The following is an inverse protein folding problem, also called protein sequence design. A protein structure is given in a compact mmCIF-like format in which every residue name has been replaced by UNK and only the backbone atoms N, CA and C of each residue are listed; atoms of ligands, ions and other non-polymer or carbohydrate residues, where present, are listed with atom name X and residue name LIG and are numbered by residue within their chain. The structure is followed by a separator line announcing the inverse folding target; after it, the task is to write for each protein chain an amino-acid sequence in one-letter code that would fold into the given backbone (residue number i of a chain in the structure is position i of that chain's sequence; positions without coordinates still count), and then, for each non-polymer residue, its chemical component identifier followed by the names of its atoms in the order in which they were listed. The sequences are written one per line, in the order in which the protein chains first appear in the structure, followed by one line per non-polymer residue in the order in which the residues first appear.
data_IF_186413945444
#
_entry.id   IF_186413945444
#
_cell.length_a   1.000
_cell.length_b   1.000
_cell.length_c   1.000
_cell.angle_alpha   90.00
_cell.angle_beta   90.00
_cell.angle_gamma   90.00
#
_symmetry.space_group_name_H-M   'P 1'
#
loop_
_entity.id
_entity.type
_entity.pdbx_description
1 polymer ?
#
# COMPACT_ATOMS: atom_id res chain seq x y z
N UNK A 1 57.79 46.00 -3.66
CA UNK A 1 58.34 45.99 -4.96
C UNK A 1 59.21 44.94 -5.29
N UNK A 2 58.97 44.07 -5.94
CA UNK A 2 57.57 44.67 -7.47
C UNK A 2 56.22 43.93 -6.87
N UNK A 3 55.61 42.57 -7.36
CA UNK A 3 54.67 43.09 -9.07
C UNK A 3 53.21 42.76 -9.07
N UNK A 4 53.14 42.32 -10.49
CA UNK A 4 51.78 41.42 -10.62
C UNK A 4 52.01 40.85 -11.58
N UNK A 5 51.32 39.53 -11.78
CA UNK A 5 50.24 38.72 -12.62
C UNK A 5 49.57 38.47 -12.34
N UNK A 6 48.52 38.54 -13.80
CA UNK A 6 47.18 37.93 -13.28
C UNK A 6 47.35 36.97 -14.79
N UNK A 7 46.10 35.54 -14.51
CA UNK A 7 46.21 34.62 -15.26
C UNK A 7 44.60 34.22 -15.50
N UNK A 8 44.45 34.63 -16.55
CA UNK A 8 42.57 34.33 -17.02
C UNK A 8 43.07 33.29 -17.74
N UNK A 9 42.49 31.98 -17.60
CA UNK A 9 42.24 30.60 -17.63
C UNK A 9 40.30 30.47 -17.69
N UNK A 10 40.33 30.66 -19.19
CA UNK A 10 38.58 30.09 -19.23
C UNK A 10 38.77 28.47 -20.25
N UNK A 11 38.23 27.79 -19.52
CA UNK A 11 38.20 26.34 -19.60
C UNK A 11 36.51 25.36 -19.80
N UNK A 12 36.36 24.67 -20.90
CA UNK A 12 34.85 25.20 -21.13
C UNK A 12 34.52 23.58 -20.41
N UNK A 13 32.86 23.73 -20.09
CA UNK A 13 32.32 22.23 -19.96
C UNK A 13 31.97 21.61 -20.77
N UNK A 14 32.62 20.26 -20.87
CA UNK A 14 32.20 19.41 -21.96
C UNK A 14 31.04 18.00 -20.45
N UNK A 15 30.01 18.10 -21.03
CA UNK A 15 29.51 16.81 -20.45
C UNK A 15 29.32 15.80 -21.55
N UNK A 16 29.81 15.07 -20.79
CA UNK A 16 30.20 13.44 -21.49
C UNK A 16 28.64 12.89 -21.38
N UNK A 17 27.63 12.56 -22.55
CA UNK A 17 26.76 11.43 -22.27
C UNK A 17 27.09 10.14 -22.58
N UNK A 18 26.80 9.18 -21.68
CA UNK A 18 26.83 7.65 -21.82
C UNK A 18 25.67 7.10 -22.47
N UNK A 19 25.82 6.11 -23.58
CA UNK A 19 25.05 5.20 -23.90
C UNK A 19 24.57 4.48 -23.07
N UNK A 20 23.12 4.62 -22.90
CA UNK A 20 22.63 3.65 -22.48
C UNK A 20 21.66 2.96 -23.41
N UNK A 21 22.63 1.46 -23.43
CA UNK A 21 22.13 -0.05 -24.32
C UNK A 21 20.74 -0.62 -23.55
N UNK A 22 19.53 0.04 -23.70
CA UNK A 22 18.32 -0.66 -23.70
C UNK A 22 18.22 -1.84 -24.87
N UNK A 23 18.65 -3.12 -24.46
CA UNK A 23 18.66 -4.25 -25.01
C UNK A 23 16.81 -4.85 -24.78
N UNK A 24 16.07 -3.64 -25.84
CA UNK A 24 14.68 -4.74 -26.34
C UNK A 24 14.60 -6.05 -26.76
N UNK A 25 13.76 -6.60 -25.73
CA UNK A 25 13.39 -8.06 -25.79
C UNK A 25 12.45 -8.69 -26.54
N UNK A 26 12.35 -8.86 -27.88
CA UNK A 26 11.16 -8.92 -28.78
C UNK A 26 10.32 -10.53 -28.07
N UNK A 27 9.43 -10.01 -27.44
CA UNK A 27 8.38 -11.08 -26.81
C UNK A 27 7.59 -11.28 -27.87
N UNK A 28 7.73 -12.61 -28.81
CA UNK A 28 6.83 -13.02 -29.69
C UNK A 28 5.53 -13.84 -29.20
N UNK A 29 4.79 -12.63 -29.48
CA UNK A 29 2.88 -13.24 -28.73
C UNK A 29 2.03 -13.69 -29.73
N UNK A 30 2.31 -14.95 -29.31
CA UNK A 30 1.32 -16.16 -30.41
C UNK A 30 -0.31 -16.03 -29.90
N UNK A 31 -0.93 -15.34 -30.51
CA UNK A 31 -1.98 -15.33 -30.12
C UNK A 31 -3.15 -16.26 -31.06
N UNK A 32 -2.95 -17.16 -30.37
CA UNK A 32 -4.79 -18.11 -30.68
C UNK A 32 -5.94 -17.46 -30.46
N UNK A 33 -6.21 -16.63 -31.81
CA UNK A 33 -7.85 -16.63 -31.30
C UNK A 33 -8.57 -16.93 -31.42
N UNK A 34 -9.84 -17.40 -30.45
CA UNK A 34 -10.73 -18.01 -30.10
C UNK A 34 -11.92 -17.28 -29.71
N UNK A 35 -13.35 -17.10 -30.13
CA UNK A 35 -14.22 -16.31 -29.66
C UNK A 35 -14.78 -16.59 -29.09
N UNK A 36 -14.93 -16.18 -27.64
CA UNK A 36 -16.33 -16.41 -26.58
C UNK A 36 -15.71 -15.43 -25.40
N UNK A 37 -15.14 -14.16 -25.47
CA UNK A 37 -14.61 -13.74 -24.19
C UNK A 37 -16.19 -12.91 -23.33
N UNK A 38 -16.66 -14.27 -22.66
CA UNK A 38 -16.90 -13.23 -21.30
C UNK A 38 -16.09 -12.81 -20.16
N UNK A 39 -16.22 -11.36 -20.55
CA UNK A 39 -15.39 -10.62 -19.57
C UNK A 39 -15.94 -10.85 -18.02
N UNK A 40 -15.56 -11.99 -17.49
CA UNK A 40 -15.73 -11.62 -15.90
C UNK A 40 -14.50 -10.92 -15.44
N UNK A 41 -15.07 -9.99 -14.50
CA UNK A 41 -14.18 -9.08 -13.99
C UNK A 41 -12.93 -10.08 -13.54
N UNK A 42 -11.43 -9.37 -13.70
CA UNK A 42 -10.66 -9.92 -13.33
C UNK A 42 -10.69 -9.84 -12.03
N UNK A 43 -10.20 -10.82 -10.91
CA UNK A 43 -10.02 -10.54 -9.54
C UNK A 43 -8.99 -9.67 -8.94
N UNK A 44 -9.13 -8.70 -7.94
CA UNK A 44 -8.35 -7.72 -7.57
C UNK A 44 -7.11 -7.92 -7.65
N UNK A 45 -6.36 -6.70 -7.87
CA UNK A 45 -4.74 -7.24 -7.60
C UNK A 45 -4.65 -7.31 -6.29
N UNK A 46 -3.75 -8.29 -5.82
CA UNK A 46 -3.34 -8.51 -4.31
C UNK A 46 -3.03 -7.30 -3.90
N UNK A 47 -3.28 -7.17 -2.64
CA UNK A 47 -2.69 -6.30 -1.66
C UNK A 47 -1.30 -6.73 -1.12
N UNK A 48 -0.98 -4.97 -0.76
CA UNK A 48 0.53 -5.35 -0.02
C UNK A 48 0.33 -6.30 1.69
N UNK A 49 1.04 -7.36 2.08
CA UNK A 49 0.81 -8.10 2.96
C UNK A 49 2.11 -7.07 4.62
N UNK A 50 2.04 -5.52 4.48
CA UNK A 50 2.78 -4.69 4.85
C UNK A 50 1.72 -4.15 6.19
N UNK A 51 2.21 -3.30 7.49
CA UNK A 51 1.73 -3.11 8.55
C UNK A 51 0.14 -2.17 8.08
N UNK A 52 1.33 -0.95 6.78
CA UNK A 52 -0.17 0.82 6.82
C UNK A 52 -1.11 -0.39 5.64
N UNK A 53 -1.29 -1.26 4.88
CA UNK A 53 -1.90 -1.76 4.01
C UNK A 53 -3.20 -2.50 4.99
N UNK A 54 -2.40 -3.51 5.97
CA UNK A 54 -3.30 -4.07 7.22
C UNK A 54 -3.85 -3.14 8.01
N UNK A 55 -3.41 -2.00 8.42
CA UNK A 55 -4.08 -0.72 9.21
C UNK A 55 -4.98 -0.45 8.32
N UNK A 56 -5.17 0.32 7.18
CA UNK A 56 -5.90 0.69 6.18
C UNK A 56 -7.25 -0.47 5.80
N UNK A 57 -7.18 -1.48 5.47
CA UNK A 57 -8.27 -2.38 5.70
C UNK A 57 -8.79 -2.56 6.75
N UNK A 58 -8.48 -2.92 7.97
CA UNK A 58 -9.07 -2.55 9.00
C UNK A 58 -9.67 -1.73 9.60
N UNK A 59 -9.38 -0.17 9.22
CA UNK A 59 -10.17 1.19 9.27
C UNK A 59 -11.09 1.07 8.14
N UNK A 60 -11.19 0.49 6.56
CA UNK A 60 -12.26 0.83 5.76
C UNK A 60 -13.20 -0.38 6.55
N UNK A 61 -12.88 -1.69 6.88
CA UNK A 61 -14.02 -2.49 7.18
C UNK A 61 -14.44 -2.12 8.36
N UNK A 62 -14.07 -1.35 9.11
CA UNK A 62 -14.56 -1.07 10.89
C UNK A 62 -15.93 0.70 10.72
N UNK A 63 -15.63 0.93 9.52
CA UNK A 63 -16.30 2.39 9.07
C UNK A 63 -17.08 2.06 8.62
N UNK A 64 -17.55 0.69 7.82
CA UNK A 64 -18.66 -0.18 7.14
C UNK A 64 -19.54 -0.39 8.26
N UNK A 65 -18.57 -1.62 8.92
CA UNK A 65 -18.92 -2.51 9.85
C UNK A 65 -19.64 -1.24 11.06
N UNK A 66 -19.08 -0.19 10.89
CA UNK A 66 -20.14 0.94 12.37
C UNK A 66 -21.49 1.03 11.69
N UNK A 67 -21.46 1.57 10.32
CA UNK A 67 -22.68 1.68 9.91
C UNK A 67 -23.93 1.00 9.72
N UNK A 68 -23.65 -0.25 9.66
CA UNK A 68 -24.54 -1.26 9.93
C UNK A 68 -25.10 -1.34 11.58
N UNK A 69 -23.19 -1.51 12.74
CA UNK A 69 -23.77 -1.77 13.84
C UNK A 69 -24.98 -0.54 14.49
N UNK A 70 -24.15 0.97 14.22
CA UNK A 70 -24.53 2.13 14.82
C UNK A 70 -24.29 3.71 13.93
N UNK A 71 -25.94 3.19 13.00
CA UNK A 71 -25.96 4.33 12.15
C UNK A 71 -26.11 5.63 12.90
N UNK A 72 -26.69 5.89 14.06
CA UNK A 72 -26.76 7.37 14.54
C UNK A 72 -25.23 8.13 15.29
N UNK A 73 -24.22 6.68 15.22
CA UNK A 73 -23.12 6.90 15.93
C UNK A 73 -22.11 7.10 14.42
N UNK A 74 -21.52 8.03 13.99
CA UNK A 74 -20.58 8.10 12.97
C UNK A 74 -19.29 7.48 13.67
N UNK A 75 -18.77 6.69 13.09
CA UNK A 75 -17.13 6.07 13.21
C UNK A 75 -16.14 7.32 13.08
N UNK A 76 -15.04 7.41 13.98
CA UNK A 76 -14.12 7.76 13.45
C UNK A 76 -12.79 7.67 14.12
N UNK A 77 -12.33 6.73 13.53
CA UNK A 77 -11.39 5.81 14.00
C UNK A 77 -9.68 6.66 13.82
N UNK A 78 -9.33 6.72 15.61
CA UNK A 78 -7.96 7.43 15.57
C UNK A 78 -6.67 6.43 15.51
N UNK A 79 -6.96 5.45 15.65
CA UNK A 79 -5.73 4.40 15.52
C UNK A 79 -6.08 2.77 15.64
N UNK A 80 -5.10 1.96 15.00
CA UNK A 80 -5.34 0.79 15.52
C UNK A 80 -4.13 0.86 16.33
N UNK A 81 -4.16 -0.32 17.53
CA UNK A 81 -3.39 -1.08 17.99
C UNK A 81 -3.47 -2.82 18.02
N UNK A 82 -2.19 -3.16 17.56
CA UNK A 82 -1.93 -4.84 17.68
C UNK A 82 -1.87 -5.35 19.39
N UNK A 83 -2.55 -6.28 19.36
CA UNK A 83 -2.25 -6.91 20.76
C UNK A 83 -1.19 -8.07 20.37
N UNK A 84 -0.16 -8.13 21.55
CA UNK A 84 0.69 -9.09 21.77
C UNK A 84 0.94 -10.21 20.88
N UNK A 85 1.49 -10.72 19.57
CA UNK A 85 2.94 -10.32 19.41
C UNK A 85 3.56 -8.94 18.80
N UNK A 86 2.13 -8.52 18.31
CA UNK A 86 1.50 -7.60 17.35
C UNK A 86 1.82 -7.92 16.03
N UNK A 87 1.92 -6.89 14.90
CA UNK A 87 1.11 -7.25 13.71
C UNK A 87 2.76 -8.56 13.11
N UNK A 88 2.27 -9.32 12.30
CA UNK A 88 3.45 -10.00 11.50
C UNK A 88 2.85 -9.43 9.64
N UNK A 89 3.82 -9.66 9.19
CA UNK A 89 3.63 -9.09 7.70
C UNK A 89 3.84 -10.36 6.86
N UNK A 90 2.47 -10.38 6.36
CA UNK A 90 1.97 -11.66 5.26
C UNK A 90 1.46 -12.38 6.12
N UNK A 91 0.80 -12.16 7.11
CA UNK A 91 0.35 -13.08 8.14
C UNK A 91 -1.20 -12.40 8.63
N UNK A 92 -0.39 -11.19 9.21
CA UNK A 92 -1.55 -10.22 9.91
C UNK A 92 -1.42 -10.63 11.41
N UNK A 93 -2.56 -10.67 12.62
CA UNK A 93 -2.78 -10.29 14.24
C UNK A 93 -3.86 -9.98 14.69
N UNK A 94 -3.83 -9.80 15.49
CA UNK A 94 -5.27 -9.33 16.27
C UNK A 94 -5.41 -8.22 16.77
N UNK A 95 -6.27 -6.98 16.93
CA UNK A 95 -6.05 -5.42 17.76
C UNK A 95 -7.12 -5.26 18.26
N UNK A 96 -7.24 -4.00 18.98
CA UNK A 96 -8.36 -3.15 18.97
C UNK A 96 -8.24 -1.87 17.93
N UNK A 97 -9.62 -1.37 17.52
CA UNK A 97 -9.24 0.07 17.05
C UNK A 97 -9.86 1.13 17.67
N UNK A 98 -9.69 2.27 17.86
CA UNK A 98 -9.53 3.25 19.21
C UNK A 98 -9.98 4.35 18.20
N UNK A 99 -11.73 4.03 18.87
CA UNK A 99 -11.96 5.56 17.80
C UNK A 99 -12.13 6.73 18.90
N UNK A 100 -12.51 8.02 18.15
CA UNK A 100 -12.60 9.62 19.03
C UNK A 100 -14.11 9.16 19.82
N UNK A 101 -15.04 8.69 19.82
CA UNK A 101 -16.08 8.24 20.59
C UNK A 101 -15.34 6.98 21.12
N UNK A 102 -15.20 7.09 22.63
CA UNK A 102 -15.33 6.01 23.60
C UNK A 102 -16.03 5.25 23.65
N UNK A 103 -16.82 4.97 23.21
CA UNK A 103 -18.37 4.26 23.14
C UNK A 103 -18.07 2.90 22.18
N UNK A 104 -17.35 3.57 20.65
CA UNK A 104 -17.18 2.86 19.56
C UNK A 104 -15.81 2.44 19.71
N UNK A 105 -15.18 2.33 18.55
CA UNK A 105 -13.88 0.94 18.35
C UNK A 105 -14.34 -0.74 18.96
N UNK A 106 -13.37 -1.26 18.85
CA UNK A 106 -13.45 -2.74 19.53
C UNK A 106 -12.32 -3.43 18.66
N UNK A 107 -11.84 -4.77 19.07
CA UNK A 107 -11.87 -5.80 18.73
C UNK A 107 -12.14 -6.32 17.24
N UNK A 108 -10.36 -6.51 16.47
CA UNK A 108 -10.72 -7.41 15.50
C UNK A 108 -9.84 -8.17 14.91
N UNK A 109 -9.69 -9.46 14.15
CA UNK A 109 -8.96 -10.33 13.84
C UNK A 109 -8.78 -10.38 11.95
N UNK A 110 -6.82 -10.06 11.96
CA UNK A 110 -6.46 -9.68 10.19
C UNK A 110 -5.93 -10.87 9.71
N UNK A 111 -6.07 -11.48 8.94
CA UNK A 111 -5.23 -12.74 8.40
C UNK A 111 -5.31 -12.91 6.83
N UNK A 112 -4.38 -12.60 6.61
CA UNK A 112 -3.71 -12.46 5.35
C UNK A 112 -3.58 -13.79 4.11
N UNK A 113 -4.52 -13.81 3.14
CA UNK A 113 -4.83 -14.81 2.72
C UNK A 113 -4.77 -14.35 1.34
N UNK A 114 -3.71 -15.47 0.55
CA UNK A 114 -3.72 -15.46 -0.81
C UNK A 114 -3.54 -14.42 -1.96
N UNK A 115 -2.96 -13.28 -0.71
CA UNK A 115 -2.55 -12.14 -1.42
C UNK A 115 -3.50 -10.90 -0.93
N UNK A 116 -4.72 -11.11 -0.13
CA UNK A 116 -5.75 -10.45 0.07
C UNK A 116 -6.03 -10.38 2.29
N UNK A 117 -6.41 -9.51 2.63
CA UNK A 117 -6.52 -8.84 3.69
C UNK A 117 -8.00 -9.56 4.53
N UNK A 118 -8.14 -10.40 4.74
CA UNK A 118 -9.56 -11.24 5.30
C UNK A 118 -9.25 -10.35 6.79
N UNK A 119 -10.47 -9.42 6.76
CA UNK A 119 -10.76 -8.75 8.64
C UNK A 119 -12.12 -9.14 9.00
N UNK A 120 -12.11 -9.65 9.92
CA UNK A 120 -13.28 -10.28 11.43
C UNK A 120 -13.42 -8.94 12.45
N UNK A 121 -14.74 -8.44 12.54
CA UNK A 121 -15.18 -7.98 13.52
C UNK A 121 -16.48 -8.45 14.40
N UNK A 122 -15.64 -8.95 15.47
CA UNK A 122 -16.32 -10.21 16.24
C UNK A 122 -17.57 -9.22 17.09
N UNK A 123 -18.16 -8.40 17.36
CA UNK A 123 -19.40 -7.60 17.79
C UNK A 123 -20.53 -7.04 16.72
N UNK A 124 -22.10 -6.88 17.17
CA UNK A 124 -22.36 -5.72 17.58
C UNK A 124 -22.70 -5.68 18.80
#
# INVERSE_FOLDING_TARGET
MPRRITIIVVAATALASTPVTTAVASATASQSISPATHFYPADPAPDAGDQSTAEQRVVEGYVNKQADCTPDLPANPQSVTWDPPGFAPNVGGTGNINDADPRLGGRFVADYVNGHWNIAYPYC
#
